data_IF_313105612412
#
_entry.id   IF_313105612412
#
_cell.length_a   1.000
_cell.length_b   1.000
_cell.length_c   1.000
_cell.angle_alpha   90.00
_cell.angle_beta   90.00
_cell.angle_gamma   90.00
#
_symmetry.space_group_name_H-M   'P 1'
#
loop_
_entity.id
_entity.type
_entity.pdbx_description
1 polymer ?
#
# COMPACT_ATOMS: atom_id res chain seq x y z
N UNK A 1 -9.06 -7.12 -17.87
CA UNK A 1 -8.81 -6.38 -16.83
C UNK A 1 -7.82 -6.27 -16.18
N UNK A 2 -6.58 -5.63 -16.28
CA UNK A 2 -5.45 -5.87 -15.40
C UNK A 2 -5.51 -5.52 -14.07
N UNK A 3 -5.15 -6.98 -13.34
CA UNK A 3 -4.80 -6.86 -12.02
C UNK A 3 -4.78 -5.64 -11.05
N UNK A 4 -5.46 -5.30 -10.29
CA UNK A 4 -4.78 -4.50 -9.15
C UNK A 4 -3.26 -5.36 -8.67
N UNK A 5 -2.41 -4.45 -8.69
CA UNK A 5 -1.28 -4.58 -8.04
C UNK A 5 -1.46 -5.59 -6.73
N UNK A 6 -2.40 -4.87 -5.64
CA UNK A 6 -1.89 -5.39 -4.04
C UNK A 6 -3.04 -6.74 -4.46
N UNK A 7 -3.79 -7.39 -5.04
CA UNK A 7 -4.61 -8.54 -5.64
C UNK A 7 -3.30 -9.82 -5.90
N UNK A 8 -2.33 -9.18 -6.41
CA UNK A 8 -1.37 -10.20 -7.01
C UNK A 8 -0.06 -10.51 -6.08
N UNK A 9 0.13 -9.82 -4.87
CA UNK A 9 0.83 -10.41 -3.59
C UNK A 9 0.41 -11.13 -2.55
N UNK A 10 1.50 -12.18 -2.20
CA UNK A 10 0.63 -12.80 -1.01
C UNK A 10 0.85 -12.15 0.03
N UNK A 11 -0.51 -12.06 0.82
CA UNK A 11 -0.47 -11.08 2.05
C UNK A 11 0.12 -11.81 3.67
N UNK A 12 -0.08 -13.10 2.83
CA UNK A 12 0.66 -13.95 4.36
C UNK A 12 2.46 -14.02 4.38
N UNK A 13 2.79 -13.35 3.66
CA UNK A 13 4.07 -13.20 4.05
C UNK A 13 4.63 -11.78 4.08
N UNK A 14 3.62 -10.52 3.88
CA UNK A 14 3.71 -9.68 3.92
C UNK A 14 3.82 -8.84 5.68
N UNK A 15 4.99 -8.11 6.23
CA UNK A 15 5.38 -7.54 7.67
C UNK A 15 5.31 -6.02 7.39
N UNK A 16 5.17 -5.50 8.35
CA UNK A 16 5.29 -3.97 8.30
C UNK A 16 7.03 -3.42 7.78
N UNK A 17 6.46 -2.37 6.90
CA UNK A 17 7.19 -2.09 5.83
C UNK A 17 6.73 -0.67 5.01
N UNK A 18 7.48 -0.56 3.82
CA UNK A 18 7.47 0.14 2.67
C UNK A 18 7.65 -0.56 1.47
N UNK A 19 6.70 -0.45 0.55
CA UNK A 19 6.88 -1.78 -0.34
C UNK A 19 6.39 -0.80 -1.66
N UNK A 20 6.99 -1.01 -2.62
CA UNK A 20 6.50 -0.62 -4.31
C UNK A 20 5.86 -1.23 -4.54
N UNK A 21 4.00 -0.51 -4.47
CA UNK A 21 2.86 -1.11 -4.53
C UNK A 21 2.69 -1.12 -6.51
N UNK A 22 2.87 0.05 -7.04
CA UNK A 22 2.98 0.17 -8.37
C UNK A 22 4.29 1.54 -9.01
N UNK A 23 4.26 1.11 -10.39
CA UNK A 23 4.75 2.59 -10.88
C UNK A 23 4.11 2.73 -12.23
N UNK A 24 3.06 3.81 -12.39
CA UNK A 24 2.60 4.08 -13.22
C UNK A 24 3.56 5.03 -14.45
N UNK A 25 3.30 5.28 -15.78
CA UNK A 25 3.64 5.78 -16.69
C UNK A 25 3.20 6.80 -17.43
N UNK A 26 2.70 8.16 -17.14
CA UNK A 26 1.99 8.58 -17.46
C UNK A 26 1.86 8.86 -19.53
N UNK A 27 1.63 8.42 -19.99
CA UNK A 27 1.44 7.89 -21.61
C UNK A 27 1.81 9.21 -22.36
N UNK A 28 1.30 10.47 -22.01
CA UNK A 28 1.87 11.27 -22.92
C UNK A 28 2.84 12.20 -22.10
N UNK A 29 3.27 11.97 -21.18
CA UNK A 29 4.75 13.04 -20.66
C UNK A 29 5.48 11.69 -20.06
N UNK A 30 5.79 10.79 -20.24
CA UNK A 30 6.56 10.01 -19.83
C UNK A 30 6.99 9.70 -18.20
N UNK A 31 6.12 10.81 -17.60
CA UNK A 31 6.41 11.55 -16.06
C UNK A 31 6.11 10.02 -15.19
N UNK A 32 6.62 9.53 -14.22
CA UNK A 32 6.77 8.33 -13.96
C UNK A 32 6.13 8.40 -11.78
N UNK A 33 5.20 7.85 -12.16
CA UNK A 33 4.40 7.75 -10.59
C UNK A 33 4.59 6.66 -9.93
N UNK A 34 5.29 6.87 -8.33
CA UNK A 34 5.04 5.54 -7.63
C UNK A 34 4.23 5.69 -6.64
N UNK A 35 3.51 4.39 -6.70
CA UNK A 35 2.70 4.29 -5.37
C UNK A 35 3.25 3.50 -4.46
N UNK A 36 3.79 4.10 -3.15
CA UNK A 36 4.04 2.76 -2.13
C UNK A 36 3.08 2.63 -1.25
N UNK A 37 3.38 1.21 -1.03
CA UNK A 37 2.28 0.41 0.31
C UNK A 37 3.10 1.08 1.87
N UNK A 38 2.27 1.76 2.30
CA UNK A 38 3.09 1.79 3.96
C UNK A 38 2.15 0.91 4.76
N UNK A 39 2.90 -0.90 4.93
CA UNK A 39 2.21 -1.23 5.86
C UNK A 39 2.66 -1.17 7.17
N UNK A 40 1.23 -0.68 7.81
CA UNK A 40 1.74 -0.57 9.38
C UNK A 40 1.06 -1.40 10.30
N UNK A 41 0.80 -2.58 9.71
CA UNK A 41 0.31 -4.05 10.52
C UNK A 41 0.17 -4.84 9.43
N UNK A 42 0.72 -5.86 10.50
CA UNK A 42 1.15 -7.57 9.73
C UNK A 42 -0.39 -8.13 9.02
N UNK A 43 -0.75 -8.11 8.37
CA UNK A 43 -2.54 -8.57 7.52
C UNK A 43 -2.45 -9.97 8.44
N UNK A 44 -4.12 -10.19 8.79
CA UNK A 44 -4.53 -10.86 9.52
C UNK A 44 -4.00 -11.55 10.85
N UNK A 45 -2.72 -10.86 11.16
CA UNK A 45 -1.57 -11.40 12.45
C UNK A 45 -1.79 -10.54 13.32
N UNK A 46 -1.85 -9.57 13.36
CA UNK A 46 -1.88 -8.31 14.22
C UNK A 46 -2.96 -7.75 14.27
N UNK A 47 -3.79 -7.01 15.37
CA UNK A 47 -4.87 -6.02 15.65
C UNK A 47 -5.00 -5.11 14.16
N UNK A 48 -5.86 -5.20 14.28
CA UNK A 48 -5.93 -3.70 13.24
C UNK A 48 -5.73 -1.98 13.89
N UNK A 49 -5.36 -1.22 13.40
CA UNK A 49 -5.53 0.15 13.76
C UNK A 49 -6.77 0.70 13.95
N UNK A 50 -7.47 0.90 14.68
CA UNK A 50 -8.71 1.41 14.94
C UNK A 50 -8.86 3.22 14.44
N UNK A 51 -10.13 3.56 13.85
CA UNK A 51 -10.46 4.49 13.58
C UNK A 51 -9.95 5.98 13.41
N UNK A 52 -9.89 6.27 14.94
CA UNK A 52 -9.40 7.20 15.55
C UNK A 52 -7.68 7.48 15.53
N UNK A 53 -7.48 6.28 15.58
CA UNK A 53 -5.49 6.49 15.69
C UNK A 53 -5.09 6.67 13.91
N UNK A 54 -5.90 6.02 12.87
CA UNK A 54 -5.77 5.91 11.39
C UNK A 54 -6.16 7.34 11.18
N UNK A 55 -7.03 7.53 11.47
CA UNK A 55 -7.59 9.04 10.98
C UNK A 55 -6.48 10.53 11.91
N UNK A 56 -5.85 9.88 13.11
CA UNK A 56 -4.68 10.74 13.13
C UNK A 56 -3.94 10.67 12.68
N UNK A 57 -3.10 9.76 12.44
CA UNK A 57 -2.12 9.43 11.52
C UNK A 57 -2.32 10.10 10.22
N UNK A 58 -3.25 10.27 8.96
CA UNK A 58 -3.85 10.66 8.38
C UNK A 58 -3.25 12.37 8.30
N UNK A 59 -4.13 12.66 9.01
CA UNK A 59 -3.46 14.44 9.34
C UNK A 59 -2.43 14.71 9.57
N UNK A 60 -1.32 14.11 10.25
CA UNK A 60 0.16 14.86 10.53
C UNK A 60 0.87 14.31 9.53
#
# INVERSE_FOLDING_TARGET
MERIASFSVDHLLLEPGVYVSRIDRDPATAAVVTTFDLRLTTPNKEPVMNTAECHTIEHL
#
